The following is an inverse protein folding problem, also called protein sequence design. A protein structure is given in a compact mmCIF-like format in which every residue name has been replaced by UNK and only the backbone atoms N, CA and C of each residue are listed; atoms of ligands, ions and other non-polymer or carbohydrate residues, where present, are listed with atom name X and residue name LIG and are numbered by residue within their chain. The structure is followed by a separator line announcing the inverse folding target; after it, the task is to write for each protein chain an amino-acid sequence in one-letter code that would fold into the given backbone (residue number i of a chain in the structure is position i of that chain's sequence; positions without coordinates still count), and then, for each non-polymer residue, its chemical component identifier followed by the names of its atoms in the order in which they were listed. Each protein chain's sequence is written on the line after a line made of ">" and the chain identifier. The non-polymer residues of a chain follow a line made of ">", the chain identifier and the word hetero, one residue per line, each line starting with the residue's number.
data_IF_745558977553
#
_entry.id   IF_745558977553
#
_cell.length_a   1.000
_cell.length_b   1.000
_cell.length_c   1.000
_cell.angle_alpha   90.00
_cell.angle_beta   90.00
_cell.angle_gamma   90.00
#
_symmetry.space_group_name_H-M   'P 1'
#
loop_
_entity.id
_entity.type
_entity.pdbx_description
1 polymer ?
#
# COMPACT_ATOMS: atom_id res chain seq x y z
N UNK A 1 8.55 0.09 11.81
CA UNK A 1 8.74 -1.43 10.76
C UNK A 1 8.69 -1.54 9.38
N UNK A 2 9.55 -2.37 8.74
CA UNK A 2 9.99 -2.00 7.46
C UNK A 2 8.72 -3.13 6.63
N UNK A 3 7.68 -2.81 6.26
CA UNK A 3 6.94 -3.77 5.89
C UNK A 3 7.06 -3.84 4.49
N UNK A 4 7.57 -5.41 4.23
CA UNK A 4 8.15 -5.93 2.40
C UNK A 4 6.92 -6.53 2.07
N UNK A 5 6.40 -5.96 1.26
CA UNK A 5 5.35 -7.27 0.59
C UNK A 5 5.78 -7.32 -1.21
N UNK A 6 6.97 -7.01 -1.26
CA UNK A 6 6.99 -6.65 -2.95
C UNK A 6 7.55 -8.97 -3.20
N UNK A 7 7.22 -9.08 -4.52
CA UNK A 7 7.23 -10.39 -4.75
C UNK A 7 6.40 -11.60 -4.16
N UNK A 8 5.16 -10.80 -3.09
CA UNK A 8 4.36 -11.83 -2.05
C UNK A 8 2.80 -12.04 -2.94
N UNK A 9 2.61 -12.71 -3.42
CA UNK A 9 0.95 -13.09 -3.52
C UNK A 9 -0.68 -12.49 -2.66
N UNK A 10 -0.98 -12.12 -3.39
CA UNK A 10 -2.38 -11.56 -2.56
C UNK A 10 -3.32 -11.94 -2.76
N UNK A 11 -3.64 -13.76 -1.95
CA UNK A 11 -4.56 -14.67 -2.51
C UNK A 11 -5.92 -14.48 -1.38
N UNK A 12 -5.48 -14.67 -0.10
CA UNK A 12 -6.27 -14.30 0.76
C UNK A 12 -6.03 -13.07 1.91
N UNK A 13 -6.83 -12.51 2.67
CA UNK A 13 -6.72 -12.02 3.95
C UNK A 13 -5.94 -12.32 5.21
N UNK A 14 -6.17 -13.90 4.86
CA UNK A 14 -5.44 -14.91 6.03
C UNK A 14 -3.94 -14.87 5.93
N UNK A 15 -3.31 -14.65 4.86
CA UNK A 15 -1.82 -14.80 4.56
C UNK A 15 -1.22 -13.85 4.85
N UNK A 16 -1.69 -12.42 5.76
CA UNK A 16 -1.61 -11.01 6.09
C UNK A 16 -1.72 -11.17 7.63
N UNK A 17 -0.86 -10.78 7.97
CA UNK A 17 -0.92 -10.31 9.81
C UNK A 17 -1.84 -8.81 9.90
N UNK A 18 -2.54 -8.35 11.31
CA UNK A 18 -3.11 -7.43 11.26
C UNK A 18 -2.39 -6.08 10.88
N UNK A 19 -0.89 -6.23 11.02
CA UNK A 19 0.34 -5.39 10.83
C UNK A 19 0.35 -4.69 9.68
N UNK A 20 0.63 -5.76 8.33
CA UNK A 20 0.50 -5.58 7.13
C UNK A 20 -0.52 -4.94 6.57
N UNK A 21 -2.49 -5.51 7.36
CA UNK A 21 -3.08 -5.17 6.91
C UNK A 21 -2.99 -3.47 6.95
N UNK A 22 -3.07 -3.11 8.08
CA UNK A 22 -2.97 -1.33 8.75
C UNK A 22 -2.22 -0.89 8.08
N UNK A 23 -0.68 -1.36 7.74
CA UNK A 23 0.42 -0.77 6.86
C UNK A 23 -0.53 -0.54 5.52
N UNK A 24 -1.16 -0.99 4.59
CA UNK A 24 -1.84 -1.30 3.53
C UNK A 24 -3.07 -0.27 3.61
N UNK A 25 -4.22 -0.21 4.55
CA UNK A 25 -4.77 1.04 4.76
C UNK A 25 -4.17 2.28 4.53
N UNK A 26 -3.03 2.56 5.40
CA UNK A 26 -2.09 3.61 5.86
C UNK A 26 -1.99 4.13 4.05
N UNK A 27 -0.86 3.29 3.83
CA UNK A 27 -0.46 3.53 2.09
C UNK A 27 -1.65 3.86 1.19
N UNK A 28 -2.84 3.45 1.92
CA UNK A 28 -3.86 3.58 0.39
C UNK A 28 -4.61 5.01 1.16
N UNK A 29 -4.48 5.47 1.75
CA UNK A 29 -5.04 6.82 2.83
C UNK A 29 -4.48 8.08 1.79
N UNK A 30 -2.85 7.62 2.19
CA UNK A 30 -1.91 8.69 1.49
C UNK A 30 -2.29 8.76 -0.03
N UNK A 31 -2.02 7.92 -0.52
CA UNK A 31 -2.06 7.46 -1.91
C UNK A 31 -3.44 8.43 -2.59
N UNK A 32 -4.16 8.31 -2.23
CA UNK A 32 -5.86 8.89 -1.84
C UNK A 32 -5.79 10.30 -1.82
N UNK A 33 -4.98 10.74 -0.15
CA UNK A 33 -4.62 12.65 -0.23
C UNK A 33 -3.99 12.70 -1.14
N UNK A 34 -2.71 11.98 -1.54
CA UNK A 34 -1.85 12.97 -2.88
C UNK A 34 -2.53 12.56 -3.95
N UNK A 35 -3.30 11.83 -4.53
CA UNK A 35 -4.77 11.94 -5.45
C UNK A 35 -5.27 12.96 -5.77
N UNK A 36 -6.05 13.54 -4.57
CA UNK A 36 -6.72 14.60 -4.17
C UNK A 36 -5.81 15.63 -4.64
N UNK A 37 -4.95 15.93 -3.83
CA UNK A 37 -4.03 17.50 -4.14
C UNK A 37 -3.35 17.34 -5.66
N UNK A 38 -3.68 16.42 -6.27
CA UNK A 38 -3.18 16.52 -7.93
C UNK A 38 -1.53 16.60 -8.14
N UNK A 39 -1.15 16.27 -7.13
CA UNK A 39 -0.10 15.48 -6.87
C UNK A 39 0.37 14.19 -7.90
N UNK A 40 0.54 14.51 -9.23
CA UNK A 40 0.72 13.07 -9.75
C UNK A 40 1.70 11.99 -9.38
N UNK A 41 1.38 10.46 -8.71
CA UNK A 41 2.20 9.70 -8.21
C UNK A 41 3.06 9.15 -9.48
N UNK A 42 4.54 9.29 -9.39
CA UNK A 42 5.66 8.53 -10.55
C UNK A 42 6.06 7.50 -9.79
N UNK A 43 5.44 6.55 -8.61
CA UNK A 43 5.75 5.76 -7.83
C UNK A 43 5.66 3.89 -8.55
N UNK A 44 4.95 3.97 -9.78
CA UNK A 44 4.86 2.76 -10.73
C UNK A 44 5.34 3.23 -12.09
N UNK A 45 5.85 4.21 -12.31
CA UNK A 45 6.60 4.85 -13.90
C UNK A 45 7.55 3.61 -14.03
N UNK A 46 7.18 2.81 -15.12
CA UNK A 46 7.48 1.96 -16.08
C UNK A 46 8.08 2.75 -17.30
#
# INVERSE_FOLDING_TARGET
>A
MAVNLKGRHFLTLKDFTPDEILWLLDLSAELKTKKRLGLPGDLLRG
#
